data_IF_607563090383
#
_entry.id   IF_607563090383
#
_cell.length_a   1.000
_cell.length_b   1.000
_cell.length_c   1.000
_cell.angle_alpha   90.00
_cell.angle_beta   90.00
_cell.angle_gamma   90.00
#
_symmetry.space_group_name_H-M   'P 1'
#
loop_
_entity.id
_entity.type
_entity.pdbx_description
1 polymer ?
#
# COMPACT_ATOMS: atom_id res chain seq x y z
N UNK A 1 -8.71 10.49 -14.02
CA UNK A 1 -9.08 9.42 -13.29
C UNK A 1 -8.73 9.89 -11.62
N UNK A 2 -9.53 9.93 -10.65
CA UNK A 2 -9.44 10.59 -9.84
C UNK A 2 -8.50 9.85 -8.67
N UNK A 3 -7.41 10.63 -7.67
CA UNK A 3 -6.58 9.86 -6.92
C UNK A 3 -7.34 9.11 -6.29
N UNK A 4 -6.56 7.65 -6.11
CA UNK A 4 -7.14 6.48 -5.03
C UNK A 4 -6.67 6.53 -4.00
N UNK A 5 -7.75 6.34 -2.63
CA UNK A 5 -7.76 6.40 -0.99
C UNK A 5 -6.43 6.27 -0.83
N UNK A 6 -5.62 4.88 -1.68
CA UNK A 6 -4.07 5.07 -1.03
C UNK A 6 -3.08 5.93 -1.17
N UNK A 7 -3.54 6.40 -2.55
CA UNK A 7 -2.44 8.01 -2.82
C UNK A 7 -3.10 8.97 -2.37
N UNK A 8 -3.94 9.27 -1.97
CA UNK A 8 -4.53 10.42 -0.91
C UNK A 8 -3.89 10.42 0.46
N UNK A 9 -3.68 8.99 0.92
CA UNK A 9 -3.34 8.43 2.34
C UNK A 9 -1.57 9.19 2.03
N UNK A 10 -0.97 8.38 1.29
CA UNK A 10 0.45 8.72 1.45
C UNK A 10 0.63 10.23 1.36
N UNK A 11 0.09 11.16 0.26
CA UNK A 11 -0.13 12.40 0.76
C UNK A 11 0.09 13.30 1.57
N UNK A 12 -0.93 12.86 2.33
CA UNK A 12 -0.91 13.41 3.86
C UNK A 12 -0.35 12.39 5.33
N UNK A 13 0.73 11.46 5.06
CA UNK A 13 1.33 11.17 5.58
C UNK A 13 2.59 11.70 5.83
N UNK A 14 2.69 11.68 7.33
CA UNK A 14 3.74 12.14 8.08
C UNK A 14 5.29 11.36 7.52
N UNK A 15 6.18 11.70 7.53
CA UNK A 15 7.57 11.36 7.11
C UNK A 15 8.01 9.65 7.91
N UNK A 16 7.70 9.57 9.31
CA UNK A 16 7.78 8.65 10.31
C UNK A 16 6.38 7.79 9.40
N UNK A 17 5.54 8.23 9.46
CA UNK A 17 4.58 6.80 8.52
C UNK A 17 5.02 6.36 7.24
N UNK A 18 5.48 7.15 6.40
CA UNK A 18 6.04 6.60 4.70
C UNK A 18 7.06 6.30 4.93
N UNK A 19 8.43 6.02 5.98
CA UNK A 19 9.37 5.45 6.80
C UNK A 19 9.07 3.96 7.36
N UNK A 20 8.47 3.90 8.02
CA UNK A 20 7.12 2.87 8.99
C UNK A 20 6.72 1.94 7.55
N UNK A 21 6.07 2.70 6.45
CA UNK A 21 5.60 2.08 4.89
C UNK A 21 6.87 1.42 4.51
N UNK A 22 7.79 1.61 4.47
CA UNK A 22 8.96 1.46 3.22
C UNK A 22 9.45 0.26 4.35
N UNK A 23 9.62 0.62 5.52
CA UNK A 23 9.80 -0.94 6.36
C UNK A 23 9.30 -2.15 6.15
N UNK A 24 7.93 -2.16 6.13
CA UNK A 24 6.93 -2.87 5.72
C UNK A 24 7.40 -3.80 4.52
N UNK A 25 7.00 -2.77 3.56
CA UNK A 25 7.19 -2.77 1.69
C UNK A 25 8.36 -3.86 2.01
N UNK A 26 9.62 -3.71 2.57
CA UNK A 26 10.84 -4.69 2.19
C UNK A 26 11.04 -5.36 3.13
N UNK A 27 10.11 -5.71 4.21
CA UNK A 27 9.97 -6.92 4.71
C UNK A 27 9.84 -8.15 4.20
N UNK A 28 10.54 -9.25 4.15
CA UNK A 28 10.68 -10.41 3.49
C UNK A 28 9.86 -11.80 3.98
N UNK A 29 9.80 -11.65 5.20
CA UNK A 29 8.68 -12.99 5.78
C UNK A 29 7.15 -13.05 5.88
N UNK A 30 6.75 -11.80 5.25
CA UNK A 30 5.15 -11.30 5.03
C UNK A 30 4.86 -11.34 3.54
N UNK A 31 3.70 -11.95 3.01
CA UNK A 31 2.93 -11.47 1.97
C UNK A 31 2.21 -10.36 1.83
N UNK A 32 1.97 -9.87 0.37
CA UNK A 32 1.48 -8.21 0.17
C UNK A 32 0.06 -8.24 1.10
N UNK A 33 -1.09 -9.27 0.71
CA UNK A 33 -2.03 -8.99 2.10
C UNK A 33 -1.75 -8.31 3.34
N UNK A 34 -0.60 -9.34 4.02
CA UNK A 34 -0.22 -8.62 5.08
C UNK A 34 0.33 -6.97 5.30
N UNK A 35 1.45 -6.96 4.35
CA UNK A 35 1.79 -5.83 4.30
C UNK A 35 0.70 -4.48 3.58
N UNK A 36 -0.01 -4.56 2.91
CA UNK A 36 -1.52 -3.99 2.39
C UNK A 36 -1.98 -3.93 3.78
N UNK A 37 -2.34 -4.74 4.55
CA UNK A 37 -3.41 -4.29 6.19
C UNK A 37 -2.11 -3.69 7.07
N UNK A 38 -0.96 -3.86 6.43
CA UNK A 38 0.07 -3.20 8.19
C UNK A 38 0.29 -1.62 7.37
N UNK A 39 0.23 -1.11 6.19
CA UNK A 39 0.24 -0.15 5.48
C UNK A 39 -1.34 0.72 5.63
N UNK A 40 -2.59 -0.20 5.59
CA UNK A 40 -3.55 0.71 5.76
C UNK A 40 -3.62 0.98 7.40
N UNK A 41 -3.13 -0.14 8.28
CA UNK A 41 -3.32 0.39 9.40
C UNK A 41 -2.31 1.67 9.71
N UNK A 42 -1.18 1.76 9.16
CA UNK A 42 0.16 2.95 9.32
C UNK A 42 -0.77 4.41 8.93
N UNK A 43 -1.08 3.82 7.82
CA UNK A 43 -1.91 5.35 7.17
C UNK A 43 -3.05 5.38 7.68
N UNK A 44 -3.93 4.87 8.47
CA UNK A 44 -5.45 5.10 9.15
C UNK A 44 -6.22 4.92 7.82
N UNK A 45 -6.08 4.37 7.10
CA UNK A 45 -7.52 3.75 6.23
C UNK A 45 -8.10 2.53 6.28
N UNK A 46 -9.24 2.51 5.87
CA UNK A 46 -10.10 1.18 5.84
C UNK A 46 -9.36 -0.06 5.04
N UNK A 47 -8.92 -1.02 5.41
CA UNK A 47 -7.63 -2.40 4.91
C UNK A 47 -9.11 -2.73 3.39
N UNK A 48 -10.05 -2.65 3.80
CA UNK A 48 -11.21 -3.41 2.45
C UNK A 48 -11.32 -2.49 1.28
N UNK A 49 -11.20 -1.33 1.60
CA UNK A 49 -11.72 -0.54 0.67
C UNK A 49 -10.25 -0.41 0.05
N UNK A 50 -9.06 -0.53 0.55
CA UNK A 50 -7.64 -0.96 -0.42
C UNK A 50 -7.45 -1.75 -1.02
N UNK A 51 -8.42 -2.81 -0.84
CA UNK A 51 -8.36 -3.97 -1.24
C UNK A 51 -9.22 -3.90 -2.14
N UNK A 52 -9.66 -3.15 -2.70
CA UNK A 52 -10.50 -2.66 -3.81
C UNK A 52 -9.79 -1.87 -4.98
N UNK A 53 -8.73 -1.30 -4.23
CA UNK A 53 -8.15 -0.65 -5.55
C UNK A 53 -6.84 -1.28 -5.59
N UNK A 54 -6.34 -2.23 -5.21
CA UNK A 54 -4.86 -2.97 -5.87
C UNK A 54 -5.05 -3.89 -6.74
N UNK A 55 -4.20 -4.03 -7.47
CA UNK A 55 -4.16 -5.44 -8.86
C UNK A 55 -4.74 -6.38 -8.21
N UNK A 56 -6.28 -7.04 -8.72
CA UNK A 56 -6.29 -8.01 -8.77
C UNK A 56 -6.64 -8.93 -9.39
N UNK A 57 -6.07 -10.14 -10.06
CA UNK A 57 -6.36 -11.28 -10.80
C UNK A 57 -7.81 -11.77 -11.19
N UNK A 58 -8.47 -12.45 -12.08
CA UNK A 58 -9.89 -12.12 -12.53
C UNK A 58 -10.18 -13.56 -11.65
N UNK A 59 -9.63 -13.89 -10.33
CA UNK A 59 -10.10 -15.15 -9.62
C UNK A 59 -10.21 -14.34 -8.05
N UNK A 60 -9.89 -13.26 -8.09
CA UNK A 60 -9.88 -12.21 -6.65
C UNK A 60 -8.65 -12.74 -6.22
N UNK A 61 -7.68 -13.05 -6.67
CA UNK A 61 -6.00 -12.77 -6.05
C UNK A 61 -5.68 -11.90 -6.22
N UNK A 62 -4.52 -11.41 -4.92
CA UNK A 62 -4.07 -10.08 -5.11
C UNK A 62 -2.75 -10.46 -6.03
N UNK A 63 -1.98 -9.69 -6.75
CA UNK A 63 -1.04 -9.95 -7.97
C UNK A 63 0.25 -9.00 -6.39
N UNK A 64 1.11 -9.79 -5.98
CA UNK A 64 1.93 -9.34 -4.77
C UNK A 64 3.00 -8.33 -5.77
N UNK A 65 3.91 -8.77 -7.06
CA UNK A 65 4.69 -7.78 -8.10
C UNK A 65 3.64 -6.41 -7.93
N UNK A 66 2.63 -6.44 -8.71
CA UNK A 66 2.56 -5.29 -9.12
C UNK A 66 1.59 -4.82 -8.01
N UNK A 67 1.19 -5.36 -6.85
CA UNK A 67 0.50 -3.92 -5.74
C UNK A 67 1.85 -3.77 -4.96
N UNK A 68 2.95 -4.31 -5.04
CA UNK A 68 4.44 -4.31 -4.47
C UNK A 68 5.25 -2.77 -5.36
N UNK A 69 5.07 -2.96 -6.55
CA UNK A 69 4.94 -1.74 -7.77
C UNK A 69 4.18 -0.40 -7.15
N UNK A 70 3.32 -0.83 -7.11
CA UNK A 70 2.29 0.35 -7.05
C UNK A 70 2.91 0.83 -5.40
N UNK A 71 2.34 0.55 -4.47
CA UNK A 71 2.96 0.65 -3.43
C UNK A 71 4.58 1.83 -3.42
N UNK A 72 5.17 0.93 -4.12
CA UNK A 72 6.20 1.45 -3.97
C UNK A 72 6.37 2.87 -4.96
N UNK A 73 6.47 2.90 -6.01
CA UNK A 73 6.07 4.16 -7.05
C UNK A 73 5.29 5.05 -6.51
N UNK A 74 4.25 4.77 -5.40
CA UNK A 74 3.57 5.87 -4.26
C UNK A 74 4.78 6.59 -3.44
N UNK A 75 5.36 5.53 -2.51
CA UNK A 75 6.06 6.09 -1.91
C UNK A 75 7.60 6.72 -2.17
N UNK A 76 8.02 6.85 -2.83
CA UNK A 76 9.06 6.77 -3.94
C UNK A 76 9.04 8.81 -4.04
N UNK A 77 7.59 8.80 -4.02
CA UNK A 77 7.20 10.28 -4.36
C UNK A 77 7.32 11.10 -3.22
N UNK A 78 7.18 11.10 -2.23
CA UNK A 78 7.39 11.01 -0.33
C UNK A 78 8.96 10.99 0.02
N UNK A 79 9.78 10.47 -0.84
CA UNK A 79 10.91 10.08 0.06
C UNK A 79 11.75 11.55 -0.69
#
# INVERSE_FOLDING_TARGET
MGKTLLEKAFEQASVTQIDACWAVLKYKNIGILRKVRCISFILGVDYNEVLNEVPTSGDGRIYDKATRNLIHNELIKYS
#
